data_IF_811280972171
#
_entry.id   IF_811280972171
#
_cell.length_a   1.000
_cell.length_b   1.000
_cell.length_c   1.000
_cell.angle_alpha   90.00
_cell.angle_beta   90.00
_cell.angle_gamma   90.00
#
_symmetry.space_group_name_H-M   'P 1'
#
loop_
_entity.id
_entity.type
_entity.pdbx_description
1 polymer ?
#
# COMPACT_ATOMS: atom_id res chain seq x y z
N UNK A 1 9.03 -8.18 25.64
CA UNK A 1 8.43 -8.56 24.43
C UNK A 1 8.44 -7.33 23.11
N UNK A 2 9.25 -7.24 22.36
CA UNK A 2 9.37 -6.07 21.36
C UNK A 2 7.90 -5.58 21.26
N UNK A 3 7.84 -4.75 21.72
CA UNK A 3 6.24 -4.24 21.29
C UNK A 3 6.36 -3.12 19.98
N UNK A 4 7.50 -3.32 19.47
CA UNK A 4 8.03 -2.67 18.14
C UNK A 4 8.42 -3.21 17.15
N UNK A 5 8.03 -4.91 16.62
CA UNK A 5 8.69 -5.62 15.86
C UNK A 5 7.97 -5.61 14.26
N UNK A 6 8.44 -4.54 13.78
CA UNK A 6 8.09 -4.77 12.38
C UNK A 6 9.49 -6.28 11.38
N UNK A 7 8.81 -6.83 10.77
CA UNK A 7 9.65 -7.77 10.41
C UNK A 7 10.07 -7.19 9.10
N UNK A 8 11.49 -7.42 9.18
CA UNK A 8 12.24 -7.00 8.21
C UNK A 8 12.44 -7.84 6.63
N UNK A 9 11.76 -8.00 5.76
CA UNK A 9 11.52 -8.88 4.72
C UNK A 9 12.21 -7.81 3.19
N UNK A 10 13.69 -9.06 3.27
CA UNK A 10 14.14 -8.56 1.70
C UNK A 10 13.65 -8.51 0.37
N UNK A 11 12.86 -7.25 -0.24
CA UNK A 11 11.93 -7.81 -1.39
C UNK A 11 12.80 -7.07 -2.73
N UNK A 12 12.54 -7.69 -3.66
CA UNK A 12 13.01 -7.92 -5.08
C UNK A 12 11.75 -7.03 -6.47
N UNK A 13 12.06 -5.62 -6.70
CA UNK A 13 11.49 -5.21 -7.19
C UNK A 13 11.89 -4.71 -8.48
N UNK A 14 11.37 -4.60 -9.95
CA UNK A 14 11.88 -4.19 -10.62
C UNK A 14 11.80 -2.62 -10.86
N UNK A 15 12.95 -2.13 -11.40
CA UNK A 15 12.77 -0.57 -11.43
C UNK A 15 11.79 0.49 -11.95
N UNK A 16 11.36 -0.18 -12.66
CA UNK A 16 9.80 0.47 -13.15
C UNK A 16 8.77 0.74 -11.87
N UNK A 17 8.77 -0.65 -10.78
CA UNK A 17 7.80 -1.02 -10.14
C UNK A 17 7.95 -0.05 -9.06
N UNK A 18 9.24 0.00 -8.66
CA UNK A 18 9.83 0.81 -7.47
C UNK A 18 9.45 2.40 -7.46
N UNK A 19 9.89 3.05 -8.61
CA UNK A 19 9.57 4.32 -9.53
C UNK A 19 8.09 4.67 -9.83
N UNK A 20 7.25 4.00 -10.11
CA UNK A 20 5.85 3.90 -10.13
C UNK A 20 5.43 3.81 -8.62
N UNK A 21 5.29 3.49 -7.14
CA UNK A 21 5.46 3.48 -6.13
C UNK A 21 6.23 4.31 -5.63
N UNK A 22 6.93 4.79 -6.27
CA UNK A 22 7.66 5.92 -5.27
C UNK A 22 7.08 7.33 -5.53
N UNK A 23 7.08 7.18 -6.77
CA UNK A 23 5.90 8.80 -7.07
C UNK A 23 4.88 8.53 -6.70
N UNK A 24 3.87 7.71 -6.67
CA UNK A 24 2.47 7.74 -5.92
C UNK A 24 2.69 7.60 -4.55
N UNK A 25 4.07 7.65 -3.98
CA UNK A 25 4.14 8.11 -2.46
C UNK A 25 4.37 9.47 -2.08
N UNK A 26 5.31 9.91 -3.17
CA UNK A 26 5.48 11.31 -3.10
C UNK A 26 4.30 12.27 -3.39
N UNK A 27 3.01 11.74 -4.27
CA UNK A 27 2.27 12.66 -4.44
C UNK A 27 1.49 12.26 -3.03
N UNK A 28 1.40 11.20 -2.43
CA UNK A 28 0.10 11.24 -1.02
C UNK A 28 1.41 11.49 0.19
N UNK A 29 2.77 12.30 -0.08
CA UNK A 29 3.59 12.68 0.94
C UNK A 29 4.13 11.65 1.58
N UNK A 30 3.76 10.31 1.55
CA UNK A 30 4.25 9.24 1.99
C UNK A 30 5.52 8.86 2.10
N UNK A 31 6.22 8.01 2.76
CA UNK A 31 7.33 7.01 2.76
C UNK A 31 7.51 6.24 1.54
N UNK A 32 8.42 5.82 0.59
CA UNK A 32 8.39 4.34 0.22
C UNK A 32 7.86 3.32 1.14
N UNK A 33 8.15 3.29 1.70
CA UNK A 33 8.34 1.98 2.38
C UNK A 33 6.64 1.83 3.71
N UNK A 34 6.37 3.42 3.71
CA UNK A 34 4.68 3.33 4.37
C UNK A 34 3.96 3.39 3.43
N UNK A 35 4.20 3.96 1.80
CA UNK A 35 3.18 3.20 0.91
C UNK A 35 3.18 1.81 0.47
N UNK A 36 4.28 1.19 0.37
CA UNK A 36 4.33 -0.27 0.61
C UNK A 36 3.56 -1.11 1.50
N UNK A 37 3.55 -0.99 3.12
CA UNK A 37 2.69 -1.21 4.11
C UNK A 37 1.43 -1.16 3.50
N UNK A 38 1.36 0.13 3.48
CA UNK A 38 -0.55 0.33 2.87
C UNK A 38 -0.95 -0.13 2.10
N UNK A 39 -0.22 -0.63 0.72
CA UNK A 39 -1.03 -1.25 -0.04
C UNK A 39 -0.78 -2.97 0.26
N UNK A 40 0.23 -3.46 0.92
CA UNK A 40 -0.02 -4.73 1.62
C UNK A 40 -1.10 -4.77 2.28
N UNK A 41 -1.32 -4.16 3.51
CA UNK A 41 -2.28 -4.08 4.32
C UNK A 41 -4.05 -4.27 3.35
N UNK A 42 -3.92 -3.20 2.32
CA UNK A 42 -5.20 -3.16 1.63
C UNK A 42 -5.25 -3.86 1.10
N UNK A 43 -4.30 -5.09 0.14
CA UNK A 43 -4.62 -6.46 -0.44
C UNK A 43 -4.79 -7.40 0.79
N UNK A 44 -4.51 -7.14 1.90
CA UNK A 44 -4.81 -8.26 3.02
C UNK A 44 -6.51 -8.05 3.53
N UNK A 45 -6.84 -7.12 3.62
CA UNK A 45 -8.13 -6.16 4.04
C UNK A 45 -9.32 -7.08 3.04
N UNK A 46 -8.73 -6.28 1.69
CA UNK A 46 -9.82 -7.44 0.94
C UNK A 46 -9.90 -8.43 0.74
N UNK A 47 -8.77 -9.15 0.45
CA UNK A 47 -8.94 -10.87 0.42
C UNK A 47 -9.39 -11.42 1.91
N UNK A 48 -9.68 -10.78 3.07
CA UNK A 48 -10.41 -10.72 3.97
C UNK A 48 -12.19 -10.85 3.73
N UNK A 49 -12.24 -9.26 2.89
CA UNK A 49 -13.88 -9.08 2.85
C UNK A 49 -13.92 -9.94 1.81
N UNK A 50 -13.54 -10.44 0.59
CA UNK A 50 -14.24 -10.69 -0.34
C UNK A 50 -13.26 -11.99 -1.15
N UNK A 51 -12.56 -11.83 -0.44
CA UNK A 51 -11.80 -13.25 -1.54
C UNK A 51 -10.62 -12.80 -2.85
N UNK A 52 -10.47 -11.51 -2.72
CA UNK A 52 -10.19 -11.12 -3.88
C UNK A 52 -8.43 -10.53 -3.72
N UNK A 53 -7.66 -10.73 -4.13
CA UNK A 53 -6.29 -9.73 -4.36
C UNK A 53 -6.09 -8.27 -4.50
N UNK A 54 -7.19 -7.75 -5.62
CA UNK A 54 -7.20 -6.18 -6.08
C UNK A 54 -8.40 -6.17 -6.15
N UNK A 55 -8.26 -4.69 -5.65
CA UNK A 55 -9.50 -4.37 -5.29
C UNK A 55 -10.23 -3.73 -6.75
N UNK A 56 -11.55 -3.80 -7.06
CA UNK A 56 -12.17 -3.30 -8.43
C UNK A 56 -12.21 -1.62 -8.21
N UNK A 57 -11.99 -1.01 -6.94
CA UNK A 57 -12.20 0.41 -6.57
C UNK A 57 -10.12 1.05 -6.07
N UNK A 58 -9.29 0.97 -6.37
CA UNK A 58 -7.89 0.93 -6.17
C UNK A 58 -7.96 1.89 -7.03
N UNK A 59 -8.01 2.32 -8.11
CA UNK A 59 -7.98 3.25 -9.31
C UNK A 59 -8.87 4.34 -8.87
N UNK A 60 -9.87 4.60 -7.96
CA UNK A 60 -11.13 5.37 -8.34
C UNK A 60 -10.36 6.12 -6.51
N UNK A 61 -10.51 7.46 -6.79
CA UNK A 61 -10.28 8.47 -5.68
C UNK A 61 -11.03 8.32 -4.47
N UNK A 62 -10.70 8.12 -3.32
CA UNK A 62 -11.85 7.96 -2.37
C UNK A 62 -12.75 9.58 -2.34
N UNK A 63 -14.08 9.24 -2.51
CA UNK A 63 -14.61 10.08 -2.03
C UNK A 63 -14.55 10.82 -0.58
N UNK A 64 -14.22 11.98 -0.73
CA UNK A 64 -14.02 13.09 0.52
C UNK A 64 -15.15 13.87 0.74
N UNK A 65 -16.20 12.93 1.34
CA UNK A 65 -17.14 13.62 2.34
C UNK A 65 -16.34 14.82 3.29
N UNK A 66 -15.99 16.36 2.76
CA UNK A 66 -15.71 17.36 3.35
C UNK A 66 -16.67 17.90 3.92
N UNK A 67 -17.57 17.46 5.19
CA UNK A 67 -18.71 18.51 5.98
C UNK A 67 -17.85 19.39 6.77
#
# INVERSE_FOLDING_TARGET
MNENGKKQIPLRLSPKLYNAIAAWAEDDFRSVNGQIEYLLSECVRQRKKNGKYVSDEIDVPPELDLQ
#
